data_IF_738141701910
#
_entry.id   IF_738141701910
#
_cell.length_a   1.000
_cell.length_b   1.000
_cell.length_c   1.000
_cell.angle_alpha   90.00
_cell.angle_beta   90.00
_cell.angle_gamma   90.00
#
_symmetry.space_group_name_H-M   'P 1'
#
loop_
_entity.id
_entity.type
_entity.pdbx_description
1 polymer ?
#
# COMPACT_ATOMS: atom_id res chain seq x y z
N UNK A 1 -10.29 -2.17 -9.78
CA UNK A 1 -8.81 -2.68 -9.91
C UNK A 1 -9.34 -3.41 -10.92
N UNK A 2 -8.53 -3.69 -11.75
CA UNK A 2 -8.59 -4.49 -13.36
C UNK A 2 -7.79 -5.73 -12.74
N UNK A 3 -7.76 -6.96 -12.97
CA UNK A 3 -7.76 -8.26 -12.31
C UNK A 3 -7.62 -8.41 -11.06
N UNK A 4 -8.02 -7.99 -10.46
CA UNK A 4 -8.27 -8.28 -9.04
C UNK A 4 -9.64 -9.19 -8.75
N UNK A 5 -10.77 -8.88 -9.16
CA UNK A 5 -11.90 -9.87 -9.08
C UNK A 5 -11.62 -10.91 -9.44
N UNK A 6 -10.79 -11.21 -10.61
CA UNK A 6 -10.92 -12.41 -11.71
C UNK A 6 -9.82 -13.18 -11.33
N UNK A 7 -9.02 -12.78 -9.94
CA UNK A 7 -8.53 -13.69 -9.17
C UNK A 7 -9.19 -14.00 -8.14
N UNK A 8 -9.58 -15.24 -7.93
CA UNK A 8 -11.08 -15.65 -6.89
C UNK A 8 -10.04 -15.28 -5.13
N UNK A 9 -8.98 -15.97 -5.03
CA UNK A 9 -7.81 -15.43 -3.50
C UNK A 9 -7.77 -14.24 -3.82
N UNK A 10 -7.04 -13.36 -4.44
CA UNK A 10 -7.31 -11.94 -4.16
C UNK A 10 -8.88 -11.27 -3.84
N UNK A 11 -9.73 -11.77 -4.64
CA UNK A 11 -10.71 -11.65 -4.38
C UNK A 11 -11.85 -12.13 -2.97
N UNK A 12 -11.07 -12.76 -2.47
CA UNK A 12 -11.17 -13.55 -1.09
C UNK A 12 -10.57 -12.71 -0.11
N UNK A 13 -9.18 -12.52 -0.33
CA UNK A 13 -8.73 -11.40 0.79
C UNK A 13 -9.31 -10.08 0.87
N UNK A 14 -9.42 -9.72 -0.39
CA UNK A 14 -10.16 -8.26 -0.22
C UNK A 14 -11.53 -7.69 0.57
N UNK A 15 -12.05 -9.04 0.29
CA UNK A 15 -13.48 -9.41 0.92
C UNK A 15 -13.04 -9.85 2.93
N UNK A 16 -12.30 -10.16 3.18
CA UNK A 16 -11.74 -10.98 4.41
C UNK A 16 -11.55 -9.72 5.11
N UNK A 17 -10.47 -8.47 3.82
CA UNK A 17 -10.07 -7.27 4.86
C UNK A 17 -11.22 -6.34 4.69
N UNK A 18 -12.12 -6.71 4.13
CA UNK A 18 -13.18 -5.48 4.41
C UNK A 18 -14.32 -6.03 5.29
N UNK A 19 -14.25 -7.24 5.91
CA UNK A 19 -14.89 -7.55 7.05
C UNK A 19 -14.38 -7.31 8.24
N UNK A 20 -12.86 -7.52 8.57
CA UNK A 20 -11.82 -6.94 9.60
C UNK A 20 -12.01 -5.49 9.81
N UNK A 21 -12.24 -4.90 9.00
CA UNK A 21 -12.14 -3.31 8.62
C UNK A 21 -13.32 -2.63 9.07
N UNK A 22 -14.49 -3.39 8.94
CA UNK A 22 -15.76 -3.19 9.36
C UNK A 22 -16.14 -2.98 11.31
N UNK A 23 -15.28 -4.12 11.58
CA UNK A 23 -14.91 -4.45 13.05
C UNK A 23 -14.37 -3.53 13.74
N UNK A 24 -13.19 -3.21 12.95
CA UNK A 24 -12.56 -1.75 13.31
C UNK A 24 -13.29 -0.83 13.60
N UNK A 25 -13.90 -0.67 12.23
CA UNK A 25 -14.56 0.88 12.43
C UNK A 25 -15.87 0.67 13.64
N UNK A 26 -16.40 -0.32 13.88
CA UNK A 26 -17.05 -0.61 15.21
C UNK A 26 -16.25 0.14 16.59
N UNK A 27 -15.33 -0.68 16.56
CA UNK A 27 -14.34 -0.67 18.00
C UNK A 27 -13.97 1.24 17.92
N UNK A 28 -13.69 1.77 16.71
CA UNK A 28 -13.14 2.98 16.99
C UNK A 28 -14.53 4.07 16.81
N UNK A 29 -15.66 3.77 16.70
CA UNK A 29 -16.56 4.61 17.10
C UNK A 29 -16.99 3.93 18.40
N UNK A 30 -16.77 3.19 19.31
CA UNK A 30 -17.23 2.72 20.69
C UNK A 30 -15.78 3.23 21.38
N UNK A 31 -14.76 3.62 21.14
CA UNK A 31 -13.45 4.56 21.48
C UNK A 31 -13.76 6.07 21.77
N UNK A 32 -14.19 6.39 20.43
CA UNK A 32 -14.85 7.53 20.61
C UNK A 32 -15.54 8.12 21.09
N UNK A 33 -16.64 7.25 21.19
CA UNK A 33 -18.00 7.82 22.48
C UNK A 33 -16.92 7.52 24.24
N UNK A 34 -16.21 6.35 24.32
CA UNK A 34 -15.69 6.18 25.62
C UNK A 34 -14.66 8.02 26.10
N UNK A 35 -13.45 8.45 24.81
CA UNK A 35 -13.24 9.27 24.58
C UNK A 35 -13.84 10.85 25.17
N UNK A 36 -15.13 10.84 24.39
CA UNK A 36 -16.18 11.77 24.49
C UNK A 36 -16.48 12.12 25.93
N UNK A 37 -17.04 10.90 26.67
CA UNK A 37 -17.31 10.86 28.44
C UNK A 37 -16.37 10.96 28.73
N UNK A 38 -14.88 11.00 28.19
CA UNK A 38 -14.15 11.33 29.45
C UNK A 38 -13.91 9.86 30.54
N UNK A 39 -14.16 8.64 29.92
CA UNK A 39 -14.45 7.26 30.36
C UNK A 39 -12.44 6.76 30.63
N UNK A 40 -12.30 6.29 31.68
CA UNK A 40 -10.72 5.80 31.39
C UNK A 40 -10.57 4.69 30.26
N UNK A 41 -9.48 4.46 30.10
CA UNK A 41 -8.83 3.67 29.13
C UNK A 41 -9.59 2.17 28.98
N UNK A 42 -10.29 1.87 28.30
CA UNK A 42 -11.18 0.58 28.17
C UNK A 42 -10.12 -0.60 27.57
N UNK A 43 -10.52 -1.47 27.81
CA UNK A 43 -9.87 -3.11 26.84
C UNK A 43 -9.80 -2.82 25.36
N UNK A 44 -10.99 -2.36 25.05
CA UNK A 44 -11.69 -1.67 23.76
C UNK A 44 -10.36 -0.92 23.14
N UNK A 45 -9.57 0.39 23.61
CA UNK A 45 -8.82 0.91 23.16
C UNK A 45 -7.54 -0.27 23.17
N UNK A 46 -7.16 -0.44 23.96
CA UNK A 46 -6.10 -1.44 23.71
C UNK A 46 -5.72 -2.53 22.69
N UNK A 47 -7.06 -3.47 22.56
CA UNK A 47 -7.62 -4.33 21.21
C UNK A 47 -7.63 -3.39 19.97
N UNK A 48 -8.17 -2.50 19.94
CA UNK A 48 -8.22 -1.63 18.57
C UNK A 48 -6.61 -1.12 18.69
N UNK A 49 -5.32 -1.07 19.42
CA UNK A 49 -4.75 -0.82 19.19
C UNK A 49 -3.73 -1.96 18.63
N UNK A 50 -3.84 -2.88 19.46
CA UNK A 50 -3.68 -3.92 18.89
C UNK A 50 -4.10 -4.53 17.47
N UNK A 51 -5.19 -4.47 16.81
CA UNK A 51 -5.50 -5.14 15.43
C UNK A 51 -5.54 -4.09 14.53
N UNK A 52 -5.14 -2.91 14.73
CA UNK A 52 -4.71 -1.73 13.60
C UNK A 52 -3.64 -1.69 13.17
N UNK A 53 -2.52 -2.49 13.46
CA UNK A 53 -1.48 -2.84 12.77
C UNK A 53 -1.68 -4.26 11.64
N UNK A 54 -2.43 -4.82 12.79
CA UNK A 54 -2.41 -6.38 11.52
C UNK A 54 -3.63 -6.27 10.34
N UNK A 55 -4.47 -5.22 10.22
CA UNK A 55 -5.22 -4.77 9.20
C UNK A 55 -3.94 -3.85 8.05
N UNK A 56 -3.33 -2.78 8.58
CA UNK A 56 -2.34 -2.23 7.94
C UNK A 56 -1.49 -3.75 6.92
N UNK A 57 -1.05 -4.13 7.95
CA UNK A 57 -0.33 -5.79 7.19
C UNK A 57 -1.08 -6.12 5.91
N UNK A 58 -2.29 -6.69 6.34
CA UNK A 58 -2.85 -7.39 5.72
C UNK A 58 -3.58 -6.30 4.49
N UNK A 59 -3.34 -5.36 4.62
CA UNK A 59 -3.96 -4.39 3.45
C UNK A 59 -2.90 -3.93 2.46
N UNK A 60 -1.47 -3.70 3.02
CA UNK A 60 -0.41 -3.26 2.32
C UNK A 60 -0.20 -5.11 1.74
N UNK A 61 0.05 -6.27 2.18
CA UNK A 61 0.07 -7.55 1.17
C UNK A 61 -0.82 -7.56 0.00
N UNK A 62 -1.87 -7.73 0.26
CA UNK A 62 -2.88 -7.68 -0.46
C UNK A 62 -2.80 -6.25 -2.30
N UNK A 63 -2.60 -5.13 -1.77
CA UNK A 63 -2.30 -4.56 -2.56
C UNK A 63 -1.23 -4.23 -3.15
N UNK A 64 0.01 -4.81 -2.45
CA UNK A 64 1.48 -5.08 -2.86
C UNK A 64 1.35 -6.51 -4.18
N UNK A 65 0.48 -7.53 -3.46
CA UNK A 65 0.75 -8.49 -4.73
C UNK A 65 -0.17 -8.36 -5.78
N UNK A 66 -1.60 -7.56 -5.54
CA UNK A 66 -2.20 -7.24 -7.00
C UNK A 66 -1.07 -6.30 -7.65
N UNK A 67 -0.80 -5.29 -7.19
CA UNK A 67 0.36 -3.88 -8.16
C UNK A 67 1.47 -4.82 -8.74
N UNK A 68 2.19 -5.95 -8.17
CA UNK A 68 3.44 -6.79 -9.13
C UNK A 68 3.01 -7.47 -10.15
N UNK A 69 1.17 -8.29 -10.10
CA UNK A 69 1.17 -8.39 -10.95
C UNK A 69 0.30 -7.67 -11.64
N UNK A 70 -0.29 -6.45 -11.49
CA UNK A 70 -0.49 -6.05 -12.80
C UNK A 70 0.62 -4.91 -13.30
N UNK A 71 1.77 -4.83 -12.60
CA UNK A 71 3.10 -4.33 -13.18
C UNK A 71 3.87 -5.31 -14.30
N UNK A 72 3.80 -6.67 -13.85
CA UNK A 72 3.96 -7.47 -14.61
C UNK A 72 3.49 -7.74 -15.67
N UNK A 73 1.74 -7.77 -16.06
CA UNK A 73 0.87 -7.71 -17.32
C UNK A 73 1.70 -6.59 -18.09
N UNK A 74 1.62 -5.24 -17.42
CA UNK A 74 1.27 -3.72 -18.13
C UNK A 74 2.97 -4.32 -18.80
N UNK A 75 3.95 -4.68 -18.23
CA UNK A 75 5.35 -5.02 -18.75
C UNK A 75 5.74 -5.68 -19.83
N UNK A 76 5.20 -7.00 -19.83
CA UNK A 76 4.84 -7.92 -20.56
C UNK A 76 4.18 -7.74 -21.95
N UNK A 77 2.87 -6.91 -21.93
CA UNK A 77 1.94 -6.59 -22.88
C UNK A 77 3.29 -5.43 -23.79
N UNK A 78 4.20 -4.11 -23.12
CA UNK A 78 4.82 -3.33 -23.63
C UNK A 78 6.08 -4.07 -24.34
N UNK A 79 6.62 -5.10 -23.94
CA UNK A 79 8.01 -5.73 -25.00
C UNK A 79 6.95 -6.83 -25.27
N UNK A 80 6.01 -7.53 -25.73
CA UNK A 80 5.86 -8.29 -26.24
C UNK A 80 6.05 -9.95 -25.91
N UNK A 81 6.19 -9.93 -24.40
CA UNK A 81 6.70 -11.13 -23.25
C UNK A 81 5.70 -12.16 -22.99
N UNK A 82 4.10 -11.66 -23.29
CA UNK A 82 2.94 -11.76 -22.73
C UNK A 82 3.00 -13.80 -23.40
N UNK A 83 3.54 -13.91 -24.19
CA UNK A 83 3.05 -15.22 -25.88
C UNK A 83 4.14 -15.87 -24.76
N UNK A 84 5.62 -15.50 -24.75
CA UNK A 84 6.48 -16.73 -23.58
C UNK A 84 5.99 -16.79 -22.17
N UNK A 85 5.65 -15.95 -21.76
CA UNK A 85 5.33 -15.78 -19.96
C UNK A 85 4.07 -17.19 -19.69
N UNK A 86 3.11 -16.90 -20.64
CA UNK A 86 2.13 -17.60 -20.41
C UNK A 86 1.95 -19.32 -20.83
N UNK A 87 3.22 -19.43 -22.46
CA UNK A 87 3.38 -21.05 -22.85
C UNK A 87 4.52 -21.42 -21.41
N UNK A 88 5.00 -20.69 -21.04
CA UNK A 88 5.84 -21.26 -19.69
C UNK A 88 4.93 -21.86 -18.57
N UNK A 89 3.99 -20.58 -18.16
CA UNK A 89 2.98 -20.98 -17.36
C UNK A 89 2.28 -22.28 -17.51
N UNK A 90 1.63 -22.31 -18.84
CA UNK A 90 0.94 -23.50 -19.12
C UNK A 90 1.77 -24.98 -19.26
N UNK A 91 2.61 -24.98 -19.17
CA UNK A 91 3.98 -25.81 -19.36
C UNK A 91 2.93 -27.41 -18.16
N UNK A 92 2.95 -28.42 -18.49
CA UNK A 92 2.48 -29.52 -17.68
C UNK A 92 4.19 -30.00 -16.67
N UNK A 93 3.45 -29.78 -15.01
CA UNK A 93 4.71 -30.19 -14.22
C UNK A 93 4.13 -32.00 -13.86
N UNK A 94 3.41 -32.65 -14.18
CA UNK A 94 2.72 -33.67 -14.10
C UNK A 94 1.30 -33.89 -12.34
N UNK A 95 1.22 -32.53 -12.20
CA UNK A 95 0.09 -32.07 -11.39
C UNK A 95 -0.47 -30.63 -11.88
N UNK A 96 -1.66 -30.54 -11.52
CA UNK A 96 -2.33 -29.28 -11.47
C UNK A 96 -2.57 -28.33 -10.96
N UNK A 97 -1.89 -27.36 -10.96
CA UNK A 97 -1.62 -26.10 -10.27
C UNK A 97 -2.61 -25.08 -10.92
N UNK A 98 -3.55 -24.80 -10.18
CA UNK A 98 -5.14 -23.88 -10.76
C UNK A 98 -4.36 -22.50 -10.51
N UNK A 99 -3.64 -21.52 -9.70
CA UNK A 99 -2.88 -20.46 -9.83
C UNK A 99 -2.09 -20.23 -11.01
N UNK A 100 -1.45 -20.94 -11.74
CA UNK A 100 -0.43 -21.32 -12.70
C UNK A 100 -1.53 -21.06 -14.05
N UNK A 101 -2.69 -21.90 -13.88
CA UNK A 101 -3.22 -21.82 -15.25
C UNK A 101 -3.83 -20.69 -15.02
N UNK A 102 -4.36 -20.27 -13.58
CA UNK A 102 -5.85 -18.67 -14.20
C UNK A 102 -4.15 -17.51 -14.33
N UNK A 103 -2.96 -17.88 -14.06
CA UNK A 103 -2.07 -16.55 -14.49
C UNK A 103 -2.13 -16.95 -15.74
N UNK A 104 -1.58 -17.95 -16.70
CA UNK A 104 -1.50 -18.12 -17.98
C UNK A 104 -3.03 -17.79 -18.34
N UNK A 105 -4.20 -18.07 -17.93
CA UNK A 105 -5.59 -17.25 -18.56
C UNK A 105 -5.37 -15.84 -18.60
N UNK A 106 -4.84 -15.35 -17.54
CA UNK A 106 -5.15 -13.69 -17.72
C UNK A 106 -4.26 -12.92 -18.53
N UNK A 107 -3.05 -13.70 -18.17
CA UNK A 107 -2.01 -13.16 -19.37
C UNK A 107 -2.56 -13.31 -20.78
N UNK A 108 -2.99 -14.61 -21.26
CA UNK A 108 -3.21 -14.51 -22.99
C UNK A 108 -5.30 -13.36 -22.87
N UNK A 109 -6.26 -13.38 -21.82
CA UNK A 109 -7.11 -12.22 -21.82
C UNK A 109 -6.41 -10.53 -22.02
N UNK A 110 -5.10 -10.33 -21.18
CA UNK A 110 -4.51 -9.24 -21.47
C UNK A 110 -3.99 -9.14 -22.70
N UNK A 111 -3.38 -10.35 -23.58
CA UNK A 111 -3.13 -10.08 -24.19
C UNK A 111 -4.57 -9.21 -25.99
N UNK A 112 -5.32 -10.19 -25.51
CA UNK A 112 -6.63 -10.36 -26.59
C UNK A 112 -7.41 -8.89 -26.37
N UNK A 113 -6.83 -8.18 -25.02
CA UNK A 113 -7.45 -7.35 -24.55
C UNK A 113 -7.02 -5.99 -24.19
N UNK A 114 -6.61 -5.07 -25.03
CA UNK A 114 -5.65 -3.85 -24.57
C UNK A 114 -6.24 -3.05 -23.80
N UNK A 115 -7.73 -2.73 -23.76
CA UNK A 115 -8.07 -1.94 -22.90
C UNK A 115 -8.11 -2.53 -21.20
N UNK A 116 -7.90 -3.76 -21.42
CA UNK A 116 -7.51 -4.54 -19.84
C UNK A 116 -6.45 -3.66 -19.29
N UNK A 117 -5.32 -3.64 -20.56
CA UNK A 117 -3.47 -3.41 -20.04
C UNK A 117 -3.96 -1.85 -19.83
N UNK A 118 -4.55 -0.89 -20.41
CA UNK A 118 -4.94 0.46 -20.04
C UNK A 118 -5.28 0.59 -18.88
N UNK A 119 -6.55 -0.51 -18.09
CA UNK A 119 -7.01 0.45 -17.31
C UNK A 119 -6.13 -0.35 -15.84
N UNK A 120 -5.30 -1.76 -16.10
CA UNK A 120 -4.39 -1.70 -15.60
C UNK A 120 -3.38 -0.97 -15.30
N UNK A 121 -2.68 0.15 -15.85
CA UNK A 121 -2.06 0.97 -16.16
C UNK A 121 -2.67 2.28 -15.03
N UNK A 122 -3.84 2.46 -15.90
CA UNK A 122 -4.94 3.59 -14.95
C UNK A 122 -4.75 2.87 -13.44
N UNK A 123 -5.16 2.27 -13.16
CA UNK A 123 -5.11 1.88 -11.70
C UNK A 123 -3.93 1.81 -10.90
N UNK A 124 -2.76 1.43 -11.61
CA UNK A 124 -1.43 1.59 -11.16
C UNK A 124 -0.77 2.76 -10.56
N UNK A 125 -1.40 3.38 -11.63
CA UNK A 125 -1.39 5.34 -11.34
C UNK A 125 -1.82 6.01 -10.00
N UNK A 126 -3.50 5.19 -10.30
CA UNK A 126 -4.23 5.79 -9.10
C UNK A 126 -3.82 5.44 -7.57
N UNK A 127 -3.23 3.67 -7.99
CA UNK A 127 -2.82 3.57 -6.40
C UNK A 127 -1.31 3.85 -6.01
N UNK A 128 -0.77 4.37 -6.54
CA UNK A 128 0.62 4.99 -6.54
C UNK A 128 0.74 5.78 -5.13
N UNK A 129 0.31 6.76 -4.73
CA UNK A 129 0.24 7.70 -3.75
C UNK A 129 -0.12 6.85 -2.06
N UNK A 130 -1.39 6.24 -2.24
CA UNK A 130 -2.07 5.38 -1.35
C UNK A 130 -0.71 4.54 -0.86
N UNK A 131 -0.65 3.82 -1.57
CA UNK A 131 0.57 2.70 -1.74
C UNK A 131 1.26 2.85 -0.77
N UNK A 132 2.34 4.00 -1.53
CA UNK A 132 3.39 4.37 -1.03
C UNK A 132 3.47 4.96 0.87
N UNK A 133 1.97 5.75 0.55
CA UNK A 133 2.04 5.98 2.05
C UNK A 133 1.04 4.61 3.34
N UNK A 134 0.98 3.96 2.85
CA UNK A 134 0.40 2.67 3.45
C UNK A 134 1.92 1.90 3.55
N UNK A 135 3.15 1.91 2.61
CA UNK A 135 4.23 0.90 2.57
C UNK A 135 4.97 2.16 4.09
N UNK A 136 5.09 3.19 3.88
CA UNK A 136 5.52 3.94 5.06
C UNK A 136 5.69 3.50 6.05
N UNK A 137 4.22 3.51 6.13
CA UNK A 137 3.43 3.35 7.91
C UNK A 137 4.30 1.43 8.04
N UNK A 138 3.96 0.86 7.36
CA UNK A 138 3.98 -0.87 7.40
C UNK A 138 5.78 -0.86 7.42
N UNK A 139 6.70 0.13 6.88
CA UNK A 139 7.72 -0.29 7.03
C UNK A 139 8.56 0.05 8.29
N UNK A 140 7.73 1.40 9.07
CA UNK A 140 7.81 1.90 10.24
C UNK A 140 7.46 0.72 11.18
N UNK A 141 6.18 0.11 11.41
CA UNK A 141 5.84 -0.81 11.70
C UNK A 141 6.47 -2.00 12.05
N UNK A 142 6.91 -2.69 11.23
CA UNK A 142 7.55 -3.77 10.75
C UNK A 142 9.27 -3.83 11.16
N UNK A 143 9.85 -2.76 11.03
CA UNK A 143 11.22 -2.55 10.36
C UNK A 143 11.90 -1.45 11.59
N UNK A 144 10.91 -0.61 12.30
CA UNK A 144 11.05 0.27 12.87
C UNK A 144 12.14 1.61 11.91
N UNK A 145 12.22 1.60 10.66
CA UNK A 145 13.16 2.24 9.46
C UNK A 145 12.21 3.14 8.60
N UNK A 146 12.33 4.10 8.05
CA UNK A 146 11.77 4.99 7.54
C UNK A 146 11.91 3.91 5.97
N UNK A 147 10.79 4.06 5.08
CA UNK A 147 10.55 3.54 3.09
C UNK A 147 11.75 4.85 2.60
N UNK A 148 12.72 3.65 2.32
CA UNK A 148 13.66 4.62 1.10
C UNK A 148 14.28 4.04 0.22
N UNK A 149 14.27 4.56 -0.90
CA UNK A 149 15.18 3.96 -2.47
C UNK A 149 16.49 3.50 -1.80
N UNK A 150 16.94 4.63 -1.00
CA UNK A 150 18.42 4.05 -0.73
C UNK A 150 18.67 2.62 0.24
N UNK A 151 19.22 1.30 -0.48
CA UNK A 151 19.48 0.59 0.90
C UNK A 151 20.47 0.32 1.32
N UNK A 152 21.36 1.64 1.22
CA UNK A 152 22.65 1.56 1.98
C UNK A 152 22.29 2.12 3.41
N UNK A 153 21.74 3.58 3.49
CA UNK A 153 21.30 4.33 4.78
C UNK A 153 20.04 4.30 4.94
N UNK A 154 18.70 3.35 5.58
CA UNK A 154 17.52 3.64 6.08
C UNK A 154 17.48 4.50 7.39
N UNK A 155 16.82 5.71 7.20
CA UNK A 155 17.04 6.24 8.29
C UNK A 155 16.20 5.46 9.52
N UNK A 156 15.80 5.66 11.06
CA UNK A 156 15.09 5.12 11.88
C UNK A 156 14.47 6.07 12.05
N UNK A 157 12.61 5.51 11.96
CA UNK A 157 11.62 6.00 11.90
C UNK A 157 11.41 6.82 13.59
N UNK A 158 10.69 7.87 13.55
CA UNK A 158 10.82 8.82 14.60
C UNK A 158 10.07 7.78 15.90
N UNK A 159 9.02 8.14 15.50
CA UNK A 159 8.13 6.90 16.53
C UNK A 159 7.51 5.49 16.25
N UNK A 160 8.57 4.52 15.82
CA UNK A 160 7.91 3.19 15.76
C UNK A 160 6.74 2.62 16.13
N UNK A 161 5.71 1.97 15.46
CA UNK A 161 4.88 1.66 16.18
C UNK A 161 3.89 2.06 17.26
N UNK A 162 4.54 3.94 17.24
CA UNK A 162 3.27 4.37 18.08
C UNK A 162 2.24 4.87 17.18
N UNK A 163 0.85 4.22 17.64
CA UNK A 163 0.04 4.78 17.16
C UNK A 163 -1.41 5.49 18.38
N UNK A 164 -1.29 7.05 18.03
CA UNK A 164 -2.20 7.61 18.54
C UNK A 164 -3.42 7.06 18.59
N UNK A 165 -4.65 8.02 19.51
CA UNK A 165 -6.20 7.86 19.12
C UNK A 165 -6.69 8.72 18.62
N UNK A 166 -6.64 8.99 17.43
CA UNK A 166 -7.30 10.60 16.61
C UNK A 166 -8.78 11.12 17.20
N UNK A 167 -8.40 12.05 18.18
CA UNK A 167 -9.52 12.37 18.99
C UNK A 167 -11.04 13.07 17.86
N UNK A 168 -10.86 12.67 16.62
CA UNK A 168 -12.27 13.13 15.76
C UNK A 168 -13.38 12.00 14.71
N UNK A 169 -12.31 10.74 15.04
CA UNK A 169 -12.36 9.91 14.52
C UNK A 169 -12.38 8.46 15.47
N UNK A 170 -11.84 8.66 16.28
CA UNK A 170 -11.18 7.23 17.32
C UNK A 170 -10.51 6.50 17.05
N UNK A 171 -10.10 6.55 15.74
CA UNK A 171 -9.02 5.70 14.63
C UNK A 171 -7.65 5.68 15.54
N UNK A 172 -7.25 4.70 15.20
CA UNK A 172 -5.42 4.76 15.40
C UNK A 172 -4.95 5.90 14.41
N UNK A 173 -4.02 6.60 14.90
CA UNK A 173 -2.69 7.25 14.16
C UNK A 173 -1.59 7.62 14.09
N UNK A 174 -1.09 7.17 12.69
CA UNK A 174 0.16 7.02 12.60
C UNK A 174 0.79 7.87 11.79
N UNK A 175 2.16 7.98 12.42
CA UNK A 175 2.97 9.49 11.90
C UNK A 175 3.71 8.35 10.27
N UNK A 176 3.39 9.18 9.37
CA UNK A 176 4.29 8.63 7.88
C UNK A 176 5.55 9.74 7.87
N UNK A 177 7.18 9.11 7.92
CA UNK A 177 7.70 9.93 8.07
C UNK A 177 8.80 9.54 6.63
N UNK A 178 9.56 10.60 6.37
CA UNK A 178 10.72 10.49 4.91
C UNK A 178 11.79 11.34 5.16
N UNK A 179 13.09 10.60 5.06
CA UNK A 179 13.99 11.35 4.64
C UNK A 179 14.33 11.99 5.92
N UNK A 180 13.98 11.49 7.18
CA UNK A 180 14.23 12.02 8.70
C UNK A 180 13.11 12.83 8.52
N UNK A 181 11.89 13.52 7.84
CA UNK A 181 10.81 14.02 8.64
C UNK A 181 9.72 13.32 8.61
N UNK A 182 8.89 14.00 9.63
CA UNK A 182 7.30 13.28 9.62
C UNK A 182 6.70 14.29 8.81
N UNK A 183 6.20 13.82 7.74
CA UNK A 183 5.83 14.50 6.79
C UNK A 183 3.93 14.62 7.01
N UNK A 184 3.25 13.70 7.37
CA UNK A 184 2.11 14.06 8.15
C UNK A 184 1.54 13.17 8.87
N UNK A 185 0.66 12.51 9.60
CA UNK A 185 -0.56 11.88 10.13
C UNK A 185 -1.45 10.82 9.16
N UNK A 186 -1.75 9.82 9.46
CA UNK A 186 -2.33 9.39 8.96
C UNK A 186 -3.34 8.14 9.83
N UNK A 187 -4.79 8.43 9.64
CA UNK A 187 -5.81 7.03 10.17
C UNK A 187 -5.97 6.11 9.47
N UNK A 188 -5.68 5.13 10.31
CA UNK A 188 -6.66 3.70 9.69
C UNK A 188 -7.30 3.97 8.90
N UNK A 189 -8.67 4.97 10.06
CA UNK A 189 -9.97 4.98 8.76
C UNK A 189 -9.33 5.50 7.35
N UNK A 190 -8.32 6.77 7.16
CA UNK A 190 -8.28 7.27 6.50
C UNK A 190 -7.49 6.37 5.19
N UNK A 191 -6.66 5.45 5.33
CA UNK A 191 -6.01 4.46 4.80
C UNK A 191 -7.39 3.52 4.02
N UNK A 192 -8.12 3.00 4.77
CA UNK A 192 -9.45 1.96 4.53
C UNK A 192 -10.22 3.36 3.33
N UNK A 193 -10.41 4.37 3.89
CA UNK A 193 -11.23 5.28 2.85
C UNK A 193 -10.48 5.16 1.41
N UNK A 194 -9.14 5.97 1.45
CA UNK A 194 -7.72 6.07 0.15
C UNK A 194 -8.36 4.28 -0.34
N UNK A 195 -8.02 3.79 0.33
CA UNK A 195 -7.81 2.01 -0.42
C UNK A 195 -9.93 1.91 -1.36
N UNK A 196 -10.94 1.99 -0.56
CA UNK A 196 -12.41 1.84 -1.21
C UNK A 196 -12.42 3.28 -2.31
N UNK A 197 -11.34 4.04 -2.47
CA UNK A 197 -11.85 5.37 -3.62
C UNK A 197 -11.33 4.72 -4.51
N UNK A 198 -9.81 4.01 -5.01
CA UNK A 198 -8.96 3.77 -5.84
C UNK A 198 -9.88 3.61 -6.76
N UNK A 199 -10.71 2.28 -7.12
CA UNK A 199 -11.72 2.50 -8.52
C UNK A 199 -12.31 3.92 -8.99
N UNK A 200 -12.36 4.85 -8.19
CA UNK A 200 -13.07 6.06 -8.35
C UNK A 200 -12.26 7.14 -8.48
N UNK A 201 -11.60 7.20 -8.20
CA UNK A 201 -9.79 8.30 -8.21
C UNK A 201 -9.95 8.92 -9.12
N UNK A 202 -9.86 10.10 -9.71
CA UNK A 202 -8.88 10.19 -10.96
C UNK A 202 -7.92 9.90 -11.17
N UNK A 203 -7.56 9.05 -12.45
CA UNK A 203 -6.25 8.80 -12.91
C UNK A 203 -5.18 10.24 -12.70
N UNK A 204 -4.17 10.07 -11.62
CA UNK A 204 -2.96 10.64 -11.45
C UNK A 204 -2.65 11.43 -13.02
N UNK A 205 -2.23 12.59 -13.19
CA UNK A 205 -0.95 13.05 -14.41
C UNK A 205 0.64 11.96 -13.96
N UNK A 206 1.31 11.79 -15.03
CA UNK A 206 2.78 11.54 -15.44
C UNK A 206 2.98 12.77 -14.19
N UNK A 207 2.70 14.41 -14.68
CA UNK A 207 4.01 15.22 -13.65
C UNK A 207 3.36 15.27 -12.65
N UNK A 208 2.13 14.81 -11.88
CA UNK A 208 1.81 14.90 -10.27
C UNK A 208 2.32 13.67 -9.89
N UNK A 209 2.49 12.10 -10.71
CA UNK A 209 3.61 11.19 -9.97
C UNK A 209 4.94 11.53 -10.16
N UNK A 210 5.55 12.53 -11.14
CA UNK A 210 6.64 12.50 -10.82
C UNK A 210 7.07 13.80 -9.24
N UNK A 211 6.10 14.71 -9.17
CA UNK A 211 6.30 15.37 -8.76
C UNK A 211 5.98 14.49 -6.96
N UNK A 212 5.19 13.80 -6.71
CA UNK A 212 5.19 13.31 -5.64
C UNK A 212 6.57 11.80 -5.53
N UNK A 213 6.86 11.35 -6.68
CA UNK A 213 7.95 10.37 -6.29
C UNK A 213 9.24 11.71 -5.52
N UNK A 214 9.29 12.57 -6.31
CA UNK A 214 10.75 13.89 -5.56
C UNK A 214 10.12 14.28 -4.01
N UNK A 215 9.33 14.39 -4.16
CA UNK A 215 8.56 14.74 -2.75
C UNK A 215 8.98 13.43 -1.57
N UNK A 216 8.49 12.47 -1.95
CA UNK A 216 9.04 11.03 -1.33
C UNK A 216 10.28 10.84 -0.67
N UNK A 217 11.08 11.47 -1.87
CA UNK A 217 12.36 10.88 -1.48
C UNK A 217 13.64 12.51 -1.79
N UNK A 218 13.55 12.96 -0.75
CA UNK A 218 14.16 14.37 -0.23
C UNK A 218 15.60 14.22 -0.12
N UNK A 219 16.37 15.13 -0.96
CA UNK A 219 17.60 14.99 -0.86
C UNK A 219 18.27 14.45 0.60
N UNK A 220 19.38 14.16 0.75
CA UNK A 220 20.39 13.79 2.09
C UNK A 220 20.73 14.91 3.11
N UNK A 221 20.18 15.28 4.30
CA UNK A 221 20.06 16.30 5.39
C UNK A 221 22.02 16.02 5.66
N UNK A 222 22.47 15.30 5.11
CA UNK A 222 24.24 15.34 4.88
C UNK A 222 24.76 15.67 4.22
N UNK A 223 24.32 15.87 2.99
CA UNK A 223 24.48 16.38 1.79
C UNK A 223 24.77 17.95 2.15
N UNK A 224 23.69 18.89 2.77
CA UNK A 224 23.43 19.96 3.19
C UNK A 224 24.22 21.11 3.99
N UNK A 225 24.72 20.00 4.56
CA UNK A 225 25.90 20.78 5.69
C UNK A 225 27.65 20.28 5.21
N UNK A 226 27.68 19.82 4.20
CA UNK A 226 28.60 19.92 3.39
C UNK A 226 29.33 21.08 2.69
N UNK A 227 28.69 22.13 3.70
CA UNK A 227 29.45 23.50 2.89
C UNK A 227 30.63 23.87 1.60
N UNK A 228 30.76 24.82 1.11
CA UNK A 228 32.28 24.46 0.17
C UNK A 228 32.94 24.55 1.30
N UNK A 229 34.31 23.79 1.06
CA UNK A 229 35.43 22.93 1.69
C UNK A 229 36.48 24.73 1.15
N UNK A 230 36.50 25.61 1.91
CA UNK A 230 37.10 26.69 1.94
C UNK A 230 38.64 26.10 1.78
N UNK A 231 39.15 26.42 0.39
CA UNK A 231 40.46 26.13 -0.05
C UNK A 231 41.13 27.08 1.34
N UNK A 232 42.08 26.83 1.75
CA UNK A 232 43.30 27.75 2.38
C UNK A 232 44.61 26.94 1.74
#
# INVERSE_FOLDING_TARGET
>A
MAGLAENPFLAMQAQQLCLVDNVLMGMEQAVLGEMMADARPSGQRALLAALSPMWIYAAYELLRTWRQRAIEVVRLAENGGIDMRASHLEQKHGYTHYDRELRARQLRDAKDDPELVQRMRDDLARTEIGFTMLECIRVALAKHEEASSNKKKKPIAFAPGLALINRDCGSMEYEVSVGGAIIQYETRRGLAETLRQFPTMPVPSPEELADFRAYMNPPDFDAIDAGPTGGV
#
